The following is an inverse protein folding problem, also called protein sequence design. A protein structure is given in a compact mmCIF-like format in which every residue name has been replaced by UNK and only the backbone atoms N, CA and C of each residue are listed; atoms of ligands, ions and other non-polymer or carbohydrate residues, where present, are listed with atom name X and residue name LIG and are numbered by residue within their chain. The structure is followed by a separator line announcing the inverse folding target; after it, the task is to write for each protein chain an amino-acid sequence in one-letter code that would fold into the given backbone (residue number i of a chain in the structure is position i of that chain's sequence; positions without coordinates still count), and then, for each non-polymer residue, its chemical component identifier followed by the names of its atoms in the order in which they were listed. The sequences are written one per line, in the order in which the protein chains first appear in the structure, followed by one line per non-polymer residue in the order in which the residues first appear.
data_IF_545136496377
#
_entry.id   IF_545136496377
#
_cell.length_a   1.000
_cell.length_b   1.000
_cell.length_c   1.000
_cell.angle_alpha   90.00
_cell.angle_beta   90.00
_cell.angle_gamma   90.00
#
_symmetry.space_group_name_H-M   'P 1'
#
loop_
_entity.id
_entity.type
_entity.pdbx_description
1 polymer ?
#
# COMPACT_ATOMS: atom_id res chain seq x y z
N UNK A 1 -7.96 15.62 -14.95
CA UNK A 1 -6.80 15.17 -15.29
C UNK A 1 -7.00 14.01 -16.09
N UNK A 2 -6.38 13.67 -17.37
CA UNK A 2 -6.62 12.28 -18.22
C UNK A 2 -6.53 10.97 -17.09
N UNK A 3 -6.90 9.61 -18.00
CA UNK A 3 -7.53 8.66 -17.58
C UNK A 3 -5.34 8.10 -17.19
N UNK A 4 -4.64 8.66 -18.48
CA UNK A 4 -3.45 7.77 -18.29
C UNK A 4 -2.26 8.36 -16.73
N UNK A 5 -2.66 10.58 -16.93
CA UNK A 5 -2.07 10.90 -15.43
C UNK A 5 -2.54 10.33 -14.24
N UNK A 6 -3.97 10.14 -14.24
CA UNK A 6 -4.59 9.41 -13.20
C UNK A 6 -3.52 7.98 -12.77
N UNK A 7 -3.82 7.22 -13.64
CA UNK A 7 -3.03 5.80 -13.39
C UNK A 7 -1.75 5.72 -13.20
N UNK A 8 -0.93 6.65 -13.62
CA UNK A 8 0.41 6.77 -13.04
C UNK A 8 0.16 7.56 -11.97
N UNK A 9 -0.25 8.05 -11.10
CA UNK A 9 -0.24 9.13 -10.16
C UNK A 9 -1.28 7.47 -9.12
N UNK A 10 -1.82 6.82 -9.35
CA UNK A 10 -2.59 5.67 -8.53
C UNK A 10 -1.49 4.57 -8.62
N UNK A 11 -0.66 4.48 -9.43
CA UNK A 11 0.46 3.41 -9.50
C UNK A 11 1.70 3.77 -8.61
N UNK A 12 2.01 4.84 -8.24
CA UNK A 12 3.65 5.69 -8.20
C UNK A 12 3.14 5.81 -6.53
N UNK A 13 1.78 6.21 -6.09
CA UNK A 13 1.58 5.86 -4.55
C UNK A 13 1.29 4.93 -3.81
N UNK A 14 0.24 3.90 -4.57
CA UNK A 14 0.73 2.21 -4.08
C UNK A 14 1.32 1.79 -4.29
N UNK A 15 2.65 1.84 -5.08
CA UNK A 15 3.89 1.46 -4.74
C UNK A 15 4.48 1.94 -3.68
N UNK A 16 4.14 2.99 -3.49
CA UNK A 16 5.10 3.77 -2.25
C UNK A 16 4.63 2.81 -0.63
N UNK A 17 3.12 2.62 -0.58
CA UNK A 17 3.02 1.64 0.72
C UNK A 17 2.73 0.26 0.37
N UNK A 18 2.64 -0.11 -1.19
CA UNK A 18 2.68 -1.55 -1.00
C UNK A 18 3.86 -2.46 -0.96
N UNK A 19 4.98 -1.75 -1.57
CA UNK A 19 6.20 -2.00 -1.07
C UNK A 19 6.82 -1.86 -0.10
N UNK A 20 6.26 -0.98 0.96
CA UNK A 20 6.29 -0.92 2.62
C UNK A 20 6.57 -2.15 3.54
N UNK A 21 7.95 -2.33 4.12
CA UNK A 21 8.23 -3.73 4.55
C UNK A 21 7.06 -3.79 6.07
N UNK A 22 6.03 -3.97 5.79
CA UNK A 22 5.26 -4.36 6.54
C UNK A 22 4.89 -6.05 7.29
N UNK A 23 3.92 -6.38 8.66
CA UNK A 23 4.53 -7.79 8.91
C UNK A 23 3.93 -8.49 8.15
N UNK A 24 3.05 -8.18 6.51
CA UNK A 24 2.22 -8.67 5.74
C UNK A 24 3.68 -9.64 4.94
N UNK A 25 4.47 -8.78 4.35
CA UNK A 25 6.06 -8.83 3.61
C UNK A 25 6.95 -9.88 4.09
N UNK A 26 7.05 -9.50 5.36
CA UNK A 26 7.99 -10.70 6.34
C UNK A 26 7.26 -12.15 5.97
N UNK A 27 6.43 -11.98 6.75
CA UNK A 27 5.53 -13.31 6.62
C UNK A 27 4.96 -13.85 4.76
N UNK A 28 5.13 -13.13 3.90
CA UNK A 28 5.02 -13.44 2.53
C UNK A 28 6.67 -14.21 2.15
N UNK A 29 8.03 -13.36 2.55
CA UNK A 29 9.03 -13.94 2.76
C UNK A 29 9.28 -14.85 3.33
N UNK A 30 8.88 -15.53 4.28
CA UNK A 30 9.16 -16.48 5.24
C UNK A 30 7.92 -17.75 4.91
N UNK A 31 7.22 -17.90 4.40
CA UNK A 31 6.18 -18.54 4.16
C UNK A 31 6.74 -18.56 2.51
N UNK A 32 6.78 -18.04 1.73
CA UNK A 32 7.73 -17.61 0.21
C UNK A 32 8.65 -18.72 0.31
N UNK A 33 9.92 -18.92 1.06
CA UNK A 33 11.12 -19.93 1.45
C UNK A 33 10.43 -21.59 0.71
N UNK A 34 9.51 -21.50 1.36
CA UNK A 34 8.86 -23.05 1.53
C UNK A 34 7.86 -22.93 0.02
N UNK A 35 6.80 -22.37 0.42
CA UNK A 35 5.39 -22.73 -0.82
C UNK A 35 5.80 -21.77 -2.01
N UNK A 36 6.65 -21.27 -2.39
CA UNK A 36 6.85 -19.83 -3.25
C UNK A 36 6.09 -18.98 -3.59
N UNK A 37 5.52 -18.40 -5.50
CA UNK A 37 4.94 -18.05 -5.71
C UNK A 37 2.92 -18.32 -4.79
N UNK A 38 2.83 -19.56 -4.92
CA UNK A 38 1.65 -20.14 -4.07
C UNK A 38 1.35 -18.84 -2.80
N UNK A 39 2.32 -19.12 -2.14
CA UNK A 39 1.92 -18.28 -0.89
C UNK A 39 1.50 -16.92 -1.01
N UNK A 40 2.42 -15.79 -2.11
CA UNK A 40 2.13 -14.55 -2.51
C UNK A 40 0.98 -14.56 -3.01
N UNK A 41 0.86 -15.19 -4.35
CA UNK A 41 -1.10 -15.44 -4.79
C UNK A 41 -2.00 -15.56 -3.20
N UNK A 42 -2.35 -16.06 -2.50
CA UNK A 42 -3.36 -16.62 -1.79
C UNK A 42 -3.11 -15.01 -0.44
N UNK A 43 -1.42 -14.56 0.02
CA UNK A 43 -1.98 -13.50 0.49
C UNK A 43 -2.17 -12.14 -0.12
N UNK A 44 -1.80 -11.89 -1.42
CA UNK A 44 -2.63 -10.81 -2.37
C UNK A 44 -4.06 -11.11 -2.56
N UNK A 45 -4.57 -12.16 -2.23
CA UNK A 45 -5.86 -12.03 -2.42
C UNK A 45 -6.80 -12.19 -0.96
N UNK A 46 -6.06 -12.63 0.21
CA UNK A 46 -6.72 -12.00 1.49
C UNK A 46 -6.40 -10.54 1.91
N UNK A 47 -5.22 -10.31 1.14
CA UNK A 47 -5.26 -8.78 1.26
C UNK A 47 -6.13 -7.76 0.09
N UNK A 48 -6.63 -8.07 -1.01
CA UNK A 48 -7.50 -7.16 -1.88
C UNK A 48 -8.68 -7.66 -1.51
N UNK A 49 -8.99 -8.45 -0.76
CA UNK A 49 -10.22 -8.71 -0.21
C UNK A 49 -10.76 -7.64 1.20
N UNK A 50 -9.95 -7.42 2.28
CA UNK A 50 -9.79 -6.36 2.85
C UNK A 50 -9.90 -5.29 2.83
N UNK A 51 -9.15 -4.71 1.64
CA UNK A 51 -8.30 -3.58 0.78
C UNK A 51 -9.71 -3.47 0.14
N UNK A 52 -10.34 -3.72 -0.32
CA UNK A 52 -11.36 -3.63 -1.07
C UNK A 52 -12.45 -3.44 -0.47
N UNK A 53 -12.86 -4.07 0.72
CA UNK A 53 -13.98 -3.95 1.56
C UNK A 53 -13.98 -2.88 2.09
N UNK A 54 -12.47 -2.15 2.52
CA UNK A 54 -11.93 -0.61 3.36
C UNK A 54 -12.28 0.55 2.31
N UNK A 55 -12.27 0.08 1.11
CA UNK A 55 -11.93 1.25 0.31
C UNK A 55 -13.40 1.72 -0.08
N UNK A 56 -14.55 0.88 -0.71
CA UNK A 56 -15.72 0.80 -0.65
C UNK A 56 -16.62 1.59 0.48
N UNK A 57 -16.11 0.88 1.99
CA UNK A 57 -16.43 1.74 2.96
C UNK A 57 -16.19 2.92 3.03
N UNK A 58 -14.83 3.46 2.41
CA UNK A 58 -14.45 4.70 2.93
C UNK A 58 -15.40 5.38 1.06
N UNK A 59 -15.18 4.89 0.16
CA UNK A 59 -15.52 5.65 -0.86
C UNK A 59 -17.28 5.64 -0.51
N UNK A 60 -18.29 5.06 -0.39
CA UNK A 60 -19.75 5.31 0.01
C UNK A 60 -19.62 6.22 1.33
N UNK A 61 -18.91 6.86 2.45
CA UNK A 61 -18.42 7.45 3.25
C UNK A 61 -18.21 8.84 2.82
N UNK A 62 -17.17 9.07 1.76
CA UNK A 62 -16.63 10.06 1.57
C UNK A 62 -17.80 11.06 0.44
N UNK A 63 -18.33 10.14 -0.36
CA UNK A 63 -19.33 10.64 -1.00
C UNK A 63 -20.28 11.34 -0.73
N UNK A 64 -20.72 10.76 0.69
CA UNK A 64 -22.21 12.02 1.28
C UNK A 64 -21.81 13.34 1.67
N UNK A 65 -20.28 13.40 1.90
CA UNK A 65 -19.28 14.45 2.33
C UNK A 65 -18.61 15.12 1.45
N UNK A 66 -18.13 14.60 0.26
CA UNK A 66 -17.17 15.12 -0.98
C UNK A 66 -17.27 16.71 -1.39
N UNK A 67 -18.60 17.04 -1.20
CA UNK A 67 -18.75 18.64 -1.43
C UNK A 67 -18.76 19.55 -0.11
N UNK A 68 -18.50 18.87 1.08
CA UNK A 68 -18.17 19.59 2.27
C UNK A 68 -16.80 19.93 1.90
N UNK A 69 -16.15 21.67 2.16
CA UNK A 69 -14.79 22.52 1.72
C UNK A 69 -14.14 21.75 2.88
N UNK A 70 -14.70 21.96 4.12
CA UNK A 70 -13.78 21.52 5.59
C UNK A 70 -13.45 20.20 5.58
N UNK A 71 -13.98 19.15 4.92
CA UNK A 71 -13.67 17.79 4.57
C UNK A 71 -12.86 17.69 4.00
N UNK A 72 -12.81 18.25 2.35
CA UNK A 72 -11.67 18.55 1.73
C UNK A 72 -10.48 18.72 2.38
N UNK A 73 -10.55 19.81 2.84
CA UNK A 73 -9.08 20.46 3.56
C UNK A 73 -8.80 19.45 4.31
N UNK A 74 -9.77 18.96 5.36
CA UNK A 74 -9.04 17.68 5.97
C UNK A 74 -8.34 16.66 5.71
N UNK A 75 -9.07 16.22 4.50
CA UNK A 75 -8.58 15.06 3.98
C UNK A 75 -7.26 15.19 3.48
N UNK A 76 -7.25 16.30 2.86
CA UNK A 76 -6.12 16.93 1.90
C UNK A 76 -5.04 17.21 2.85
N UNK A 77 -4.69 18.06 4.31
CA UNK A 77 -3.84 18.31 5.03
C UNK A 77 -3.43 17.36 5.94
N UNK A 78 -4.47 15.96 6.22
CA UNK A 78 -4.45 14.95 6.71
C UNK A 78 -3.28 13.70 6.34
N UNK A 79 -4.05 13.56 5.12
CA UNK A 79 -2.90 12.90 3.80
C UNK A 79 -1.80 13.76 3.41
N UNK A 80 -1.85 14.51 3.13
CA UNK A 80 -0.29 15.50 2.75
C UNK A 80 0.72 14.82 3.99
N UNK A 81 0.10 15.46 5.60
CA UNK A 81 0.89 15.20 6.39
C UNK A 81 1.28 13.86 6.43
N UNK A 82 0.58 12.91 6.35
CA UNK A 82 0.50 11.31 6.76
C UNK A 82 1.87 10.62 5.24
N UNK A 83 1.79 11.19 4.44
CA UNK A 83 2.38 10.48 3.36
C UNK A 83 3.91 11.40 3.71
N UNK A 84 3.98 12.64 3.77
CA UNK A 84 5.56 13.14 4.40
C UNK A 84 6.10 12.34 5.78
N UNK A 85 5.09 11.83 6.57
CA UNK A 85 5.85 11.14 7.52
C UNK A 85 6.08 9.62 7.83
N UNK A 86 5.23 8.81 6.80
CA UNK A 86 5.48 7.91 5.87
C UNK A 86 7.06 7.62 5.15
N UNK A 87 6.90 8.64 4.52
CA UNK A 87 8.49 8.83 3.61
C UNK A 87 9.26 9.18 4.46
N UNK A 88 9.09 9.68 5.43
CA UNK A 88 10.46 9.62 6.64
C UNK A 88 10.55 8.25 7.13
N UNK A 89 9.47 7.88 7.57
CA UNK A 89 9.60 6.69 8.73
C UNK A 89 10.21 5.25 7.48
N UNK A 90 9.72 5.37 6.41
CA UNK A 90 10.78 4.70 5.11
C UNK A 90 12.06 4.62 4.26
N UNK A 91 12.38 6.01 4.62
CA UNK A 91 14.20 6.15 4.46
C UNK A 91 14.55 5.69 5.89
N UNK A 92 14.19 5.87 6.50
CA UNK A 92 15.13 5.82 8.40
C UNK A 92 14.59 4.48 8.56
N UNK A 93 13.74 3.38 8.21
CA UNK A 93 13.50 2.12 8.26
C UNK A 93 14.49 1.52 6.71
N UNK A 94 14.61 1.94 5.77
CA UNK A 94 15.75 1.41 4.88
C UNK A 94 16.92 1.36 5.06
N UNK A 95 17.29 2.10 6.36
CA UNK A 95 19.00 2.36 6.80
C UNK A 95 18.87 1.62 8.05
N UNK A 96 18.26 1.21 8.53
CA UNK A 96 18.34 0.50 10.30
C UNK A 96 17.40 -0.98 9.75
N UNK A 97 17.34 -1.43 8.66
CA UNK A 97 17.01 -2.87 8.02
C UNK A 97 17.83 -3.80 8.25
N UNK A 98 17.60 -4.96 9.18
CA UNK A 98 18.44 -5.69 9.67
C UNK A 98 17.52 -7.24 9.49
N UNK A 99 17.87 -8.44 8.54
CA UNK A 99 16.98 -9.30 8.10
C UNK A 99 17.50 -9.99 9.86
N UNK A 100 15.62 -10.24 10.01
CA UNK A 100 15.95 -11.19 11.16
C UNK A 100 15.34 -13.00 10.74
N UNK A 101 16.18 -13.88 11.41
CA UNK A 101 15.72 -15.03 10.95
C UNK A 101 14.37 -15.57 11.01
N UNK A 102 13.57 -15.77 10.35
CA UNK A 102 11.84 -15.50 10.78
C UNK A 102 11.93 -17.79 11.07
N UNK A 103 12.40 -18.06 12.08
CA UNK A 103 11.96 -19.39 12.42
C UNK A 103 9.57 -19.87 11.88
N UNK A 104 9.71 -20.36 10.47
CA UNK A 104 8.16 -20.26 10.46
C UNK A 104 7.81 -22.17 10.54
N UNK A 105 6.95 -21.92 11.35
CA UNK A 105 6.12 -23.74 11.49
C UNK A 105 5.38 -23.91 9.91
N UNK A 106 5.17 -25.14 9.50
CA UNK A 106 4.60 -25.42 8.46
C UNK A 106 3.49 -25.22 8.92
N UNK A 107 2.30 -24.39 7.85
CA UNK A 107 0.82 -23.72 7.94
C UNK A 107 0.26 -24.30 6.68
N UNK A 108 -0.75 -24.90 7.01
CA UNK A 108 -1.69 -25.53 5.94
C UNK A 108 -2.18 -24.08 5.42
N UNK A 109 -2.16 -24.21 3.74
CA UNK A 109 -2.97 -22.97 2.80
C UNK A 109 -4.12 -22.50 3.59
N UNK A 110 -5.06 -23.33 3.76
CA UNK A 110 -6.12 -22.33 4.63
C UNK A 110 -5.59 -21.60 5.54
N UNK A 111 -4.54 -21.85 6.49
CA UNK A 111 -3.90 -21.02 7.62
C UNK A 111 -3.42 -20.13 6.69
N UNK A 112 -2.92 -19.97 5.67
CA UNK A 112 -1.86 -18.55 5.00
C UNK A 112 -3.21 -17.38 4.38
N UNK A 113 -4.46 -18.11 4.12
CA UNK A 113 -5.50 -16.93 3.69
C UNK A 113 -5.60 -16.19 4.90
N UNK A 114 -5.97 -17.09 6.32
CA UNK A 114 -6.50 -16.06 7.24
C UNK A 114 -5.71 -15.27 7.84
N UNK A 115 -4.12 -15.91 7.73
CA UNK A 115 -3.28 -15.20 8.30
C UNK A 115 -3.17 -13.81 7.53
N UNK A 116 -3.02 -14.10 6.15
CA UNK A 116 -3.56 -12.49 5.42
C UNK A 116 -4.53 -11.48 5.50
N UNK A 117 -5.54 -11.91 5.79
CA UNK A 117 -6.75 -11.91 6.24
C UNK A 117 -6.20 -10.47 7.50
N UNK A 118 -6.01 -11.50 8.72
CA UNK A 118 -5.68 -11.20 9.90
C UNK A 118 -4.72 -9.71 9.97
N UNK A 119 -3.25 -10.25 9.04
CA UNK A 119 -2.16 -9.17 9.09
C UNK A 119 -2.72 -8.16 8.22
N UNK A 120 -3.76 -8.42 7.35
CA UNK A 120 -3.71 -7.02 6.46
C UNK A 120 -4.94 -5.73 7.30
N UNK A 121 -5.73 -6.49 8.22
CA UNK A 121 -7.27 -5.82 8.39
C UNK A 121 -6.77 -5.02 9.74
N UNK A 122 -5.90 -6.09 10.62
CA UNK A 122 -5.01 -5.75 11.72
C UNK A 122 -4.12 -4.86 12.13
N UNK A 123 -3.68 -4.47 10.46
CA UNK A 123 -1.78 -3.55 10.44
C UNK A 123 -2.68 -2.04 10.71
N UNK A 124 -2.38 -1.57 11.86
CA UNK A 124 -2.78 -0.22 12.10
C UNK A 124 -2.00 0.90 10.76
N UNK A 125 -0.95 0.60 10.11
CA UNK A 125 0.03 1.34 9.60
C UNK A 125 -1.01 1.34 7.69
N UNK A 126 -1.40 0.21 7.46
CA UNK A 126 -2.59 -0.16 6.30
C UNK A 126 -4.09 0.58 6.79
N UNK A 127 -4.53 0.78 8.19
CA UNK A 127 -5.46 1.64 8.14
C UNK A 127 -5.30 2.98 8.26
N UNK A 128 -4.53 3.29 8.68
CA UNK A 128 -4.18 4.47 8.79
C UNK A 128 -3.56 5.35 7.52
N UNK A 129 -2.90 4.49 6.77
CA UNK A 129 -2.90 4.54 5.45
C UNK A 129 -3.80 4.82 4.18
N UNK A 130 -5.10 3.97 4.48
CA UNK A 130 -5.97 3.84 3.76
C UNK A 130 -6.97 5.62 4.22
N UNK A 131 -7.11 5.67 5.59
CA UNK A 131 -7.78 6.75 5.89
C UNK A 131 -7.20 8.24 5.72
N UNK A 132 -5.70 8.21 5.43
CA UNK A 132 -5.33 9.05 5.05
C UNK A 132 -4.73 9.57 3.51
N UNK A 133 -3.77 8.63 3.20
CA UNK A 133 -3.35 8.69 1.44
C UNK A 133 -4.34 8.38 0.75
N UNK A 134 -5.11 7.02 1.40
CA UNK A 134 -6.10 6.34 0.44
C UNK A 134 -7.21 7.09 0.35
N UNK A 135 -7.85 8.19 1.34
CA UNK A 135 -9.17 8.99 1.42
C UNK A 135 -9.11 9.87 0.58
N UNK A 136 -7.46 10.30 0.40
CA UNK A 136 -7.24 11.26 -1.30
C UNK A 136 -7.30 10.66 -2.19
N UNK A 137 -6.65 9.35 -2.68
CA UNK A 137 -6.93 8.84 -3.56
C UNK A 137 -8.36 8.66 -3.85
N UNK A 138 -9.13 7.70 -3.34
CA UNK A 138 -10.34 7.87 -3.48
C UNK A 138 -11.25 9.34 -3.49
N UNK A 139 -11.04 10.26 -3.10
CA UNK A 139 -11.31 11.86 -3.29
C UNK A 139 -11.16 12.26 -4.98
N UNK A 140 -10.13 11.75 -5.52
CA UNK A 140 -9.52 12.44 -6.47
C UNK A 140 -10.38 11.70 -7.62
N UNK A 141 -10.58 10.15 -7.39
CA UNK A 141 -11.07 9.01 -8.18
C UNK A 141 -12.60 9.38 -8.03
N UNK A 142 -13.53 9.64 -7.11
CA UNK A 142 -14.91 10.37 -6.73
C UNK A 142 -15.18 11.67 -8.07
N UNK A 143 -13.69 12.33 -7.98
CA UNK A 143 -14.38 13.33 -8.73
C UNK A 143 -14.09 13.31 -10.68
N UNK A 144 -13.09 12.48 -10.00
CA UNK A 144 -12.28 12.12 -11.75
C UNK A 144 -13.80 10.98 -12.80
N UNK A 145 -14.66 10.22 -11.81
CA UNK A 145 -15.55 9.89 -12.43
C UNK A 145 -16.51 8.95 -11.35
N UNK A 146 -16.69 9.63 -10.30
CA UNK A 146 -17.74 8.55 -9.47
C UNK A 146 -16.96 7.53 -8.97
N UNK A 147 -18.05 6.61 -8.46
CA UNK A 147 -17.93 4.99 -7.99
C UNK A 147 -16.67 4.55 -9.31
N UNK A 148 -17.32 4.66 -10.60
CA UNK A 148 -16.56 3.65 -11.48
C UNK A 148 -14.76 4.66 -11.59
N UNK A 149 -14.63 5.86 -11.28
CA UNK A 149 -13.53 6.28 -10.95
C UNK A 149 -12.53 5.82 -9.70
N UNK A 150 -13.74 5.06 -8.73
CA UNK A 150 -12.89 4.23 -7.49
C UNK A 150 -12.79 2.80 -7.98
N UNK A 151 -13.36 2.37 -8.61
CA UNK A 151 -13.13 0.88 -9.32
C UNK A 151 -11.80 1.17 -10.33
N UNK A 152 -12.03 2.01 -11.06
CA UNK A 152 -11.14 2.13 -11.89
C UNK A 152 -9.17 2.38 -11.07
N UNK A 153 -9.21 3.45 -10.59
CA UNK A 153 -8.58 3.43 -9.23
C UNK A 153 -8.10 2.05 -8.34
N UNK A 154 -9.12 1.55 -7.78
CA UNK A 154 -8.58 0.20 -7.40
C UNK A 154 -7.94 -0.86 -8.21
N UNK A 155 -8.31 -0.95 -9.68
CA UNK A 155 -7.71 -1.75 -10.53
C UNK A 155 -6.33 -1.42 -10.78
N UNK A 156 -5.89 0.01 -10.97
CA UNK A 156 -4.49 0.40 -11.13
C UNK A 156 -3.70 0.01 -10.28
N UNK A 157 -4.08 -0.27 -8.10
CA UNK A 157 -3.58 0.10 -7.34
C UNK A 157 -3.27 -1.56 -6.96
N UNK A 158 -4.15 -2.31 -7.11
CA UNK A 158 -4.35 -3.95 -6.82
C UNK A 158 -3.53 -5.15 -7.18
N UNK A 159 -3.05 -5.07 -8.83
CA UNK A 159 -2.23 -5.50 -9.64
C UNK A 159 -0.38 -5.24 -9.10
N UNK A 160 -0.21 -3.81 -8.07
CA UNK A 160 0.66 -3.44 -7.48
C UNK A 160 1.02 -4.54 -6.40
N UNK A 161 0.16 -4.90 -5.50
CA UNK A 161 0.58 -5.54 -4.29
C UNK A 161 0.39 -7.33 -5.00
N UNK A 162 -0.05 -7.68 -5.61
CA UNK A 162 -0.20 -8.71 -6.60
C UNK A 162 1.03 -9.40 -6.78
N UNK A 163 1.36 -8.48 -7.88
CA UNK A 163 2.89 -8.03 -8.29
C UNK A 163 3.77 -8.17 -7.49
N UNK A 164 3.73 -7.53 -6.34
CA UNK A 164 5.03 -7.13 -5.27
C UNK A 164 5.28 -9.07 -4.65
N UNK A 165 3.89 -8.66 -4.12
CA UNK A 165 3.85 -10.26 -2.75
C UNK A 165 4.08 -11.75 -3.83
N UNK A 166 3.73 -11.57 -4.90
CA UNK A 166 3.86 -12.84 -5.82
C UNK A 166 5.87 -12.64 -6.10
N UNK A 167 6.28 -11.51 -6.40
CA UNK A 167 8.07 -11.75 -7.13
C UNK A 167 8.32 -12.18 -5.12
N UNK A 168 8.17 -11.10 -3.98
CA UNK A 168 8.50 -11.45 -3.00
C UNK A 168 9.15 -12.60 -2.64
N UNK A 169 7.46 -13.66 -2.78
CA UNK A 169 7.45 -14.63 -2.29
C UNK A 169 8.55 -15.83 -3.51
N UNK A 170 8.06 -15.62 -4.48
CA UNK A 170 9.52 -16.39 -5.83
C UNK A 170 10.49 -16.27 -5.52
N UNK A 171 10.96 -14.67 -5.53
CA UNK A 171 12.52 -15.14 -5.05
C UNK A 171 12.92 -15.90 -3.76
N UNK A 172 12.07 -14.95 -2.77
CA UNK A 172 12.23 -16.19 -1.42
C UNK A 172 12.57 -17.60 -1.69
N UNK A 173 11.58 -18.12 -2.51
CA UNK A 173 12.04 -19.52 -2.68
C UNK A 173 13.29 -20.00 -3.39
N UNK A 174 13.80 -18.93 -4.38
CA UNK A 174 14.71 -18.93 -5.74
C UNK A 174 15.65 -19.11 -5.30
N UNK A 175 15.89 -18.19 -3.75
CA UNK A 175 16.99 -17.53 -3.52
C UNK A 175 17.23 -17.28 -1.94
N UNK A 176 17.20 -18.39 -0.83
CA UNK A 176 17.41 -17.98 0.39
C UNK A 176 18.90 -16.97 0.79
N UNK A 177 19.42 -16.48 -0.28
CA UNK A 177 20.72 -15.92 -0.09
C UNK A 177 20.79 -14.30 -1.06
N UNK A 178 19.81 -14.05 -2.18
CA UNK A 178 20.28 -12.85 -2.87
C UNK A 178 19.19 -11.88 -2.61
N UNK A 179 17.97 -11.74 -1.51
CA UNK A 179 17.34 -10.59 -1.23
C UNK A 179 18.45 -9.49 -0.73
N UNK A 180 19.71 -9.47 -1.98
CA UNK A 180 20.32 -8.44 -1.61
C UNK A 180 20.24 -6.84 -1.09
N UNK A 181 19.91 -7.02 0.00
CA UNK A 181 20.03 -6.05 0.87
C UNK A 181 19.95 -4.14 0.46
N UNK A 182 21.01 -3.94 -0.54
CA UNK A 182 21.55 -2.73 -0.77
C UNK A 182 20.21 -2.08 -1.74
N UNK A 183 19.70 -3.03 -2.73
CA UNK A 183 18.77 -2.76 -3.77
C UNK A 183 17.37 -2.23 -3.02
N UNK A 184 17.21 -3.09 -2.06
CA UNK A 184 15.78 -2.84 -1.48
C UNK A 184 16.16 -1.53 -0.81
N UNK A 185 17.15 -1.10 -0.30
CA UNK A 185 17.12 -0.27 0.81
C UNK A 185 17.19 1.17 -0.23
N UNK A 186 17.67 1.35 -1.41
CA UNK A 186 17.69 2.28 -2.53
C UNK A 186 16.30 2.14 -2.80
N UNK A 187 15.61 0.95 -3.19
CA UNK A 187 14.33 1.41 -3.82
C UNK A 187 13.33 1.74 -2.45
N UNK A 188 13.55 1.59 -1.12
CA UNK A 188 12.51 2.23 0.00
C UNK A 188 12.75 3.53 -0.16
N UNK A 189 14.03 4.18 -0.52
CA UNK A 189 14.22 5.47 0.04
C UNK A 189 13.88 6.56 -0.83
N UNK A 190 14.33 5.74 -2.21
CA UNK A 190 13.40 6.75 -3.66
C UNK A 190 11.73 6.55 -3.43
N UNK A 191 11.34 5.36 -3.20
CA UNK A 191 9.54 5.56 -2.37
C UNK A 191 9.59 6.53 -1.31
N UNK A 192 10.15 6.61 -0.45
CA UNK A 192 10.26 7.51 0.11
C UNK A 192 9.93 8.71 0.37
N UNK A 193 10.92 9.44 -1.15
CA UNK A 193 11.13 10.89 -1.50
C UNK A 193 10.04 11.36 -2.11
N UNK A 194 9.68 9.80 -3.08
CA UNK A 194 8.15 10.04 -3.57
C UNK A 194 6.74 10.32 -2.98
N UNK A 195 6.97 9.94 -2.00
CA UNK A 195 5.86 10.15 -0.68
C UNK A 195 6.11 11.77 -0.20
N UNK A 196 7.18 11.80 -0.06
CA UNK A 196 7.26 13.16 0.71
C UNK A 196 6.59 14.30 -0.62
N UNK A 197 7.54 14.05 -1.48
CA UNK A 197 7.21 14.76 -2.76
C UNK A 197 5.67 15.04 -3.02
N UNK A 198 4.83 13.97 -3.31
CA UNK A 198 3.03 13.96 -3.19
C UNK A 198 2.43 14.41 -1.84
N UNK A 199 3.36 14.44 -0.76
CA UNK A 199 2.76 15.17 0.40
C UNK A 199 2.63 16.57 0.66
N UNK A 200 4.03 17.13 0.06
CA UNK A 200 4.24 18.15 -0.20
C UNK A 200 3.12 18.94 -1.08
N UNK A 201 3.02 18.57 -2.22
CA UNK A 201 2.02 18.78 -3.40
C UNK A 201 0.39 18.65 -2.88
N UNK A 202 -0.15 17.92 -1.77
CA UNK A 202 -0.86 17.69 -1.31
C UNK A 202 -1.61 18.94 -0.28
N UNK A 203 0.06 18.77 0.84
CA UNK A 203 -0.41 19.93 1.19
C UNK A 203 -0.60 21.41 1.02
N UNK A 204 0.13 21.94 0.05
CA UNK A 204 0.22 22.55 -1.10
C UNK A 204 -1.62 22.80 -1.80
N UNK A 205 -1.88 21.84 -2.39
CA UNK A 205 -2.79 22.17 -3.03
C UNK A 205 -4.24 22.42 -2.06
N UNK A 206 -4.26 21.95 -0.95
CA UNK A 206 -5.26 22.06 0.20
C UNK A 206 -5.21 22.95 0.92
N UNK A 207 -4.17 23.37 0.79
CA UNK A 207 -4.20 25.65 1.54
C UNK A 207 -4.28 26.45 0.80
N UNK A 208 -4.50 26.16 -0.97
CA UNK A 208 -4.44 26.70 -2.03
C UNK A 208 -6.66 26.86 -2.35
N UNK A 209 -6.84 26.58 -1.69
CA UNK A 209 -8.79 26.93 -2.10
C UNK A 209 -8.98 27.36 -0.33
#
# INVERSE_FOLDING_TARGET
MNPLNFAATVIILSASGALAPGPLFFVTVSHGIKSGTKSGILFSIAHSLVEFSLVMLLALGLLSVANVPAVRLAVGVAGGAALIVFGVMQIRGSLSYKPEETKTEQSATRNLFLIGLALTGLNPYFIVWWLTVGANLIFISLEFAGLAGVVFMFVCHVWVDYAWLILVSGFAKRSSKILRFKWYRVLMAVFGLVLIYFGLTFLIDSLSF
#
